data_IF_879396276758
#
_entry.id   IF_879396276758
#
_cell.length_a   1.000
_cell.length_b   1.000
_cell.length_c   1.000
_cell.angle_alpha   90.00
_cell.angle_beta   90.00
_cell.angle_gamma   90.00
#
_symmetry.space_group_name_H-M   'P 1'
#
loop_
_entity.id
_entity.type
_entity.pdbx_description
1 polymer ?
#
# COMPACT_ATOMS: atom_id res chain seq x y z
N UNK A 1 16.75 21.85 -12.24
CA UNK A 1 17.11 21.15 -13.88
C UNK A 1 15.92 21.86 -14.34
N UNK A 2 16.02 21.96 -15.51
CA UNK A 2 14.61 22.44 -16.59
C UNK A 2 14.01 20.55 -16.65
N UNK A 3 13.22 20.11 -16.62
CA UNK A 3 12.47 19.05 -16.99
C UNK A 3 12.74 18.68 -18.41
N UNK A 4 13.16 17.54 -18.98
CA UNK A 4 12.68 17.59 -20.24
C UNK A 4 11.62 17.58 -20.50
N UNK A 5 11.14 17.70 -22.16
CA UNK A 5 10.27 17.78 -22.77
C UNK A 5 9.50 15.84 -22.34
N UNK A 6 8.63 15.74 -22.16
CA UNK A 6 7.89 14.29 -22.65
C UNK A 6 8.12 13.71 -23.58
N UNK A 7 8.50 12.57 -23.58
CA UNK A 7 8.75 11.54 -25.27
C UNK A 7 7.52 11.03 -26.08
N UNK A 8 6.93 11.64 -26.81
CA UNK A 8 5.37 11.06 -27.26
C UNK A 8 5.74 9.98 -28.59
N UNK A 9 4.96 9.32 -28.54
CA UNK A 9 4.70 8.61 -29.67
C UNK A 9 3.33 8.57 -29.96
N UNK A 10 2.40 8.54 -31.40
CA UNK A 10 0.93 8.84 -31.84
C UNK A 10 1.25 7.34 -32.36
N UNK A 11 0.44 6.63 -32.03
CA UNK A 11 -0.08 5.12 -33.14
C UNK A 11 -1.59 5.18 -33.37
N UNK A 12 -2.03 5.17 -34.49
CA UNK A 12 -3.78 5.11 -35.02
C UNK A 12 -4.55 6.27 -34.44
N UNK A 13 -4.82 6.49 -32.95
CA UNK A 13 -5.78 7.25 -32.54
C UNK A 13 -5.42 7.19 -31.29
N UNK A 14 -4.17 6.94 -30.89
CA UNK A 14 -3.72 7.49 -29.73
C UNK A 14 -2.43 7.83 -29.32
N UNK A 15 -1.60 9.11 -28.32
CA UNK A 15 -1.21 9.65 -28.06
C UNK A 15 -0.22 8.99 -26.84
N UNK A 16 0.64 8.67 -26.43
CA UNK A 16 1.22 8.17 -25.65
C UNK A 16 2.55 9.21 -24.94
N UNK A 17 2.60 9.55 -23.89
CA UNK A 17 3.87 10.33 -23.32
C UNK A 17 4.35 9.60 -22.36
N UNK A 18 5.66 9.63 -22.24
CA UNK A 18 5.90 9.37 -20.67
C UNK A 18 7.19 9.95 -20.83
N UNK A 19 7.93 10.28 -19.13
CA UNK A 19 8.94 11.03 -19.03
C UNK A 19 9.39 11.12 -17.34
N UNK A 20 10.42 12.14 -17.23
CA UNK A 20 10.43 11.83 -15.54
C UNK A 20 10.54 13.27 -14.82
N UNK A 21 9.88 13.18 -14.10
CA UNK A 21 9.92 14.39 -13.10
C UNK A 21 10.72 15.42 -12.63
N UNK A 22 11.04 16.42 -11.52
CA UNK A 22 11.84 17.14 -11.85
C UNK A 22 12.62 16.37 -10.25
N UNK A 23 11.91 15.91 -9.45
CA UNK A 23 12.55 14.94 -8.55
C UNK A 23 12.68 13.63 -8.84
N UNK A 24 12.71 13.05 -10.17
CA UNK A 24 13.32 11.77 -10.58
C UNK A 24 11.97 11.09 -10.45
N UNK A 25 10.99 11.08 -10.31
CA UNK A 25 9.51 9.81 -10.94
C UNK A 25 9.16 9.86 -11.81
N UNK A 26 9.25 8.59 -12.32
CA UNK A 26 8.55 8.64 -13.67
C UNK A 26 7.54 8.79 -13.86
N UNK A 27 6.63 9.29 -15.02
CA UNK A 27 5.44 9.69 -15.17
C UNK A 27 4.78 9.08 -16.71
N UNK A 28 3.89 8.53 -16.86
CA UNK A 28 2.56 8.50 -18.51
C UNK A 28 1.53 8.91 -18.32
N UNK A 29 1.33 9.50 -19.19
CA UNK A 29 0.06 9.78 -19.74
C UNK A 29 -0.67 9.47 -20.83
N UNK A 30 -1.80 9.13 -21.75
CA UNK A 30 -2.14 8.96 -22.57
C UNK A 30 -3.69 9.31 -23.31
N UNK A 31 -3.52 9.56 -24.00
CA UNK A 31 -5.00 10.25 -24.75
C UNK A 31 -5.18 10.30 -25.98
N UNK A 32 -6.80 9.78 -26.01
CA UNK A 32 -7.11 9.32 -27.36
C UNK A 32 -6.96 10.62 -28.32
N UNK A 33 -7.00 10.73 -29.35
CA UNK A 33 -7.02 11.66 -30.67
C UNK A 33 -8.35 12.46 -30.67
N UNK A 34 -9.56 12.00 -30.22
CA UNK A 34 -10.65 12.57 -30.23
C UNK A 34 -10.96 12.84 -28.41
N UNK A 35 -10.15 13.25 -27.72
CA UNK A 35 -9.51 14.10 -26.13
C UNK A 35 -10.98 14.86 -25.78
N UNK A 36 -11.64 14.55 -24.72
CA UNK A 36 -13.05 15.26 -24.92
C UNK A 36 -12.68 16.26 -23.70
N UNK A 37 -11.48 16.65 -23.39
CA UNK A 37 -11.08 17.49 -22.28
C UNK A 37 -10.71 17.41 -20.54
N UNK A 38 -11.09 15.99 -20.44
CA UNK A 38 -11.46 15.14 -19.07
C UNK A 38 -9.98 14.30 -19.21
N UNK A 39 -9.32 14.69 -17.96
CA UNK A 39 -8.13 13.69 -17.45
C UNK A 39 -8.35 12.79 -16.47
N UNK A 40 -8.25 11.69 -16.28
CA UNK A 40 -7.59 11.27 -14.79
C UNK A 40 -6.69 11.44 -14.58
N UNK A 41 -6.39 11.36 -13.11
CA UNK A 41 -4.72 11.32 -12.65
C UNK A 41 -4.73 10.12 -11.65
N UNK A 42 -4.09 9.08 -12.05
CA UNK A 42 -4.62 8.25 -11.05
C UNK A 42 -2.99 8.20 -9.70
N UNK A 43 -3.57 8.02 -8.85
CA UNK A 43 -2.15 7.18 -7.54
C UNK A 43 -2.28 5.85 -7.32
N UNK A 44 -1.27 5.27 -7.50
CA UNK A 44 -1.21 3.91 -6.96
C UNK A 44 -1.43 3.78 -5.59
N UNK A 45 -1.60 2.18 -5.04
CA UNK A 45 -1.62 2.29 -3.76
C UNK A 45 -0.09 1.92 -2.93
N UNK A 46 0.53 1.55 -1.98
CA UNK A 46 1.40 1.17 -1.40
C UNK A 46 2.25 0.27 -2.23
N UNK A 47 3.61 0.48 -2.33
CA UNK A 47 4.32 -0.38 -3.10
C UNK A 47 5.53 -0.62 -2.10
N UNK A 48 6.52 -1.88 -1.60
CA UNK A 48 7.48 -2.05 -1.04
C UNK A 48 8.44 -1.50 -1.22
N UNK A 49 9.36 -0.33 -0.78
CA UNK A 49 10.71 -0.07 -0.57
C UNK A 49 11.55 -0.77 -0.83
N UNK A 50 11.58 -1.74 -0.78
CA UNK A 50 12.61 -2.91 -0.79
C UNK A 50 12.53 -3.99 -2.28
N UNK A 51 13.04 -4.66 -2.54
CA UNK A 51 12.56 -6.10 -3.43
C UNK A 51 12.53 -7.12 -2.22
N UNK A 52 11.61 -7.75 -2.13
CA UNK A 52 11.34 -9.57 -1.14
C UNK A 52 11.89 -10.56 -1.60
N UNK A 53 12.59 -11.26 -1.33
CA UNK A 53 12.61 -12.51 -1.98
C UNK A 53 11.58 -13.60 -1.69
N UNK A 54 11.85 -14.54 -2.42
CA UNK A 54 10.67 -15.98 -2.80
C UNK A 54 10.66 -16.39 -1.37
N UNK A 55 11.91 -16.59 -0.53
CA UNK A 55 12.01 -16.97 0.75
C UNK A 55 10.99 -16.54 1.82
N UNK A 56 11.16 -15.39 1.17
CA UNK A 56 9.48 -14.54 2.08
C UNK A 56 8.58 -14.94 1.66
N UNK A 57 7.65 -16.23 1.16
CA UNK A 57 6.23 -16.24 0.64
C UNK A 57 5.45 -16.12 2.26
N UNK A 58 4.13 -15.32 1.63
CA UNK A 58 3.16 -14.87 0.54
C UNK A 58 3.72 -13.70 0.42
N UNK A 59 4.68 -13.28 1.03
CA UNK A 59 4.85 -11.61 0.81
C UNK A 59 6.02 -11.28 -0.26
N UNK A 60 6.74 -12.00 -0.62
CA UNK A 60 7.24 -12.78 -1.74
C UNK A 60 6.91 -13.95 -2.79
N UNK A 61 8.04 -13.06 -3.89
CA UNK A 61 8.47 -12.31 -4.61
C UNK A 61 7.89 -10.97 -4.87
N UNK A 62 8.86 -10.47 -4.79
CA UNK A 62 8.46 -8.61 -5.23
C UNK A 62 10.18 -8.05 -5.54
N UNK A 63 9.33 -7.30 -6.74
CA UNK A 63 11.08 -6.51 -7.35
C UNK A 63 10.27 -5.41 -7.50
N UNK A 64 11.29 -4.33 -6.21
CA UNK A 64 10.96 -3.18 -6.42
C UNK A 64 10.80 -2.08 -7.35
N UNK A 65 9.73 -1.80 -7.74
CA UNK A 65 9.48 -0.81 -8.61
C UNK A 65 8.62 0.95 -8.44
N UNK A 66 9.38 1.36 -9.13
CA UNK A 66 8.69 2.62 -9.50
C UNK A 66 8.03 3.23 -10.83
N UNK A 67 7.86 1.88 -11.94
CA UNK A 67 6.62 2.24 -12.71
C UNK A 67 6.38 3.06 -13.02
N UNK A 68 5.42 3.98 -13.60
CA UNK A 68 4.40 4.40 -14.02
C UNK A 68 3.30 4.20 -14.36
N UNK A 69 2.04 4.15 -13.02
CA UNK A 69 0.78 3.53 -13.90
C UNK A 69 0.22 3.99 -14.51
N UNK A 70 -0.65 4.46 -15.46
CA UNK A 70 -2.06 5.66 -15.86
C UNK A 70 -3.26 5.19 -15.23
N UNK A 71 -3.24 4.28 -14.63
CA UNK A 71 -4.18 3.64 -14.10
C UNK A 71 -4.69 2.41 -13.07
N UNK A 72 -5.42 2.17 -12.74
CA UNK A 72 -5.43 0.64 -11.58
C UNK A 72 -4.93 -0.24 -12.59
N UNK A 73 -4.31 -1.61 -12.41
CA UNK A 73 -4.33 -2.55 -13.32
C UNK A 73 -4.84 -3.48 -12.38
N UNK A 74 -5.48 -4.42 -13.17
CA UNK A 74 -6.13 -5.34 -12.75
C UNK A 74 -5.56 -6.66 -12.27
N UNK A 75 -5.60 -7.75 -11.53
CA UNK A 75 -4.37 -8.23 -10.67
C UNK A 75 -4.18 -9.39 -11.56
N UNK A 76 -4.67 -9.88 -12.74
CA UNK A 76 -4.17 -10.32 -14.17
C UNK A 76 -3.10 -9.58 -14.83
N UNK A 77 -2.88 -7.79 -14.65
CA UNK A 77 -2.24 -7.02 -15.17
C UNK A 77 -2.97 -6.16 -16.41
N UNK A 78 -4.29 -6.66 -16.36
CA UNK A 78 -5.00 -6.13 -17.61
C UNK A 78 -5.39 -4.86 -17.44
N UNK A 79 -5.49 -4.15 -18.51
CA UNK A 79 -5.53 -2.46 -18.54
C UNK A 79 -7.03 -2.20 -19.36
N UNK A 80 -7.81 -3.01 -18.89
CA UNK A 80 -9.71 -2.95 -19.32
C UNK A 80 -10.02 -1.41 -19.01
N UNK A 81 -9.60 -0.86 -17.41
CA UNK A 81 -10.11 0.30 -17.27
C UNK A 81 -9.16 1.01 -17.65
N UNK A 82 -8.02 1.69 -18.21
CA UNK A 82 -7.32 2.30 -18.95
C UNK A 82 -8.09 2.38 -20.39
N UNK A 83 -7.63 1.15 -20.76
CA UNK A 83 -8.42 1.02 -22.57
C UNK A 83 -9.95 1.64 -22.08
N UNK A 84 -10.95 1.64 -21.50
CA UNK A 84 -12.06 1.89 -21.84
C UNK A 84 -12.03 3.37 -20.95
N UNK A 85 -11.73 4.60 -20.55
CA UNK A 85 -10.97 5.33 -20.44
C UNK A 85 -10.79 6.21 -21.64
N UNK A 86 -9.54 5.90 -22.18
CA UNK A 86 -9.17 6.49 -23.50
C UNK A 86 -9.99 6.11 -24.70
N UNK A 87 -10.53 4.90 -25.11
CA UNK A 87 -11.94 4.53 -25.96
C UNK A 87 -13.26 5.33 -25.48
N UNK A 88 -13.53 5.76 -24.54
CA UNK A 88 -14.33 7.26 -24.13
C UNK A 88 -13.73 8.40 -24.21
N UNK A 89 -12.77 8.49 -25.08
CA UNK A 89 -12.27 9.63 -25.39
C UNK A 89 -11.61 10.67 -23.83
N UNK A 90 -11.49 10.00 -22.55
CA UNK A 90 -10.44 10.45 -22.15
C UNK A 90 -9.25 10.44 -21.77
N UNK A 91 -8.74 11.52 -21.25
CA UNK A 91 -6.65 11.32 -20.56
C UNK A 91 -6.78 10.21 -19.81
N UNK A 92 -5.87 9.84 -19.84
CA UNK A 92 -5.44 9.14 -17.94
C UNK A 92 -3.63 9.26 -18.05
N UNK A 93 -3.20 9.09 -17.09
CA UNK A 93 -1.59 9.59 -16.43
C UNK A 93 -2.25 9.12 -15.22
N UNK A 94 -0.83 8.81 -14.76
CA UNK A 94 0.02 8.24 -13.77
C UNK A 94 1.86 8.58 -13.29
N UNK A 95 2.28 8.51 -11.79
CA UNK A 95 3.46 8.62 -11.72
C UNK A 95 3.48 7.29 -11.24
N UNK A 96 4.98 7.16 -10.95
CA UNK A 96 5.46 5.83 -10.58
C UNK A 96 6.09 6.58 -8.69
N UNK A 97 6.28 7.26 -8.77
CA UNK A 97 6.43 8.16 -7.71
C UNK A 97 7.91 8.10 -7.45
N UNK A 98 8.72 9.21 -6.76
CA UNK A 98 10.61 9.26 -6.82
C UNK A 98 10.75 8.07 -5.56
N UNK A 99 9.88 7.77 -4.60
CA UNK A 99 10.11 6.93 -3.52
C UNK A 99 9.16 6.46 -3.31
N UNK A 100 9.28 4.72 -2.90
CA UNK A 100 8.28 4.05 -2.06
C UNK A 100 8.21 3.70 -0.99
N UNK A 101 6.90 3.49 -0.58
CA UNK A 101 6.56 3.28 1.01
C UNK A 101 5.41 4.28 1.12
N UNK A 102 5.39 4.43 2.36
CA UNK A 102 4.88 6.15 3.10
C UNK A 102 5.46 6.95 2.34
N UNK A 103 4.63 7.47 0.96
CA UNK A 103 5.86 8.50 0.23
C UNK A 103 4.26 9.82 -0.20
N UNK A 104 3.92 10.10 0.94
CA UNK A 104 2.44 10.82 0.77
C UNK A 104 3.39 12.74 -0.30
N UNK A 105 4.62 12.94 0.47
CA UNK A 105 4.92 14.33 0.25
C UNK A 105 5.55 14.10 -1.58
N UNK A 106 5.97 12.99 -1.72
CA UNK A 106 6.46 13.17 -3.11
C UNK A 106 5.41 13.11 -3.92
N UNK A 107 4.22 11.93 -3.47
CA UNK A 107 3.26 11.84 -4.44
C UNK A 107 2.26 13.03 -5.04
N UNK A 108 2.63 13.89 -3.98
CA UNK A 108 1.26 15.14 -4.12
C UNK A 108 2.28 15.75 -5.01
N UNK A 109 3.75 16.17 -4.73
CA UNK A 109 4.41 16.73 -5.37
C UNK A 109 4.46 16.75 -7.55
N UNK A 110 4.80 15.12 -7.23
CA UNK A 110 4.78 14.17 -8.60
C UNK A 110 3.14 14.38 -9.25
N UNK A 111 2.50 14.22 -8.42
CA UNK A 111 1.11 14.43 -9.19
C UNK A 111 0.24 16.24 -9.65
N UNK A 112 1.11 16.98 -9.02
CA UNK A 112 0.59 18.22 -9.26
C UNK A 112 1.69 18.63 -10.63
N UNK A 113 3.08 18.36 -10.74
CA UNK A 113 3.82 18.23 -11.46
C UNK A 113 3.42 17.29 -12.67
N UNK A 114 2.50 16.40 -13.08
CA UNK A 114 1.97 16.07 -14.00
C UNK A 114 0.53 16.31 -14.53
N UNK A 115 0.23 16.76 -13.93
CA UNK A 115 -1.13 17.56 -14.40
C UNK A 115 -1.02 18.87 -15.10
N UNK A 116 0.30 19.58 -14.77
CA UNK A 116 0.74 20.95 -15.27
C UNK A 116 1.21 20.28 -16.67
N UNK A 117 2.33 19.03 -16.62
CA UNK A 117 2.74 18.44 -17.78
C UNK A 117 1.58 18.01 -18.78
N UNK A 118 0.65 17.64 -18.58
CA UNK A 118 -0.37 16.83 -18.98
C UNK A 118 -1.48 18.37 -20.15
N UNK A 119 -1.65 19.19 -19.50
CA UNK A 119 -2.20 20.54 -19.31
C UNK A 119 -1.40 21.09 -20.98
N UNK A 120 -0.20 21.56 -20.18
CA UNK A 120 0.46 21.76 -20.81
C UNK A 120 0.88 20.93 -22.65
N UNK A 121 0.79 19.87 -22.87
CA UNK A 121 0.85 18.69 -24.00
C UNK A 121 -0.64 19.05 -24.16
N UNK A 122 -1.79 19.12 -23.69
CA UNK A 122 -3.18 18.75 -23.97
C UNK A 122 -3.63 20.27 -23.69
N UNK A 123 -3.45 21.80 -24.50
CA UNK A 123 -4.29 22.53 -23.96
C UNK A 123 -5.62 22.71 -23.22
N UNK A 124 -6.23 21.45 -24.53
CA UNK A 124 -7.80 21.84 -24.37
C UNK A 124 -8.71 20.76 -23.14
N UNK A 125 -7.21 20.32 -22.05
CA UNK A 125 -8.06 20.20 -20.64
C UNK A 125 -8.75 20.72 -20.02
N UNK A 126 -9.75 20.59 -19.76
CA UNK A 126 -10.89 21.67 -19.04
C UNK A 126 -11.16 21.13 -17.14
N UNK A 127 -10.95 19.38 -17.16
CA UNK A 127 -11.39 18.83 -16.12
C UNK A 127 -10.76 18.00 -15.59
N UNK A 128 -10.04 17.96 -14.20
CA UNK A 128 -9.10 16.97 -13.77
C UNK A 128 -9.87 16.23 -12.98
N UNK A 129 -9.66 14.73 -12.72
CA UNK A 129 -10.34 13.44 -11.97
C UNK A 129 -9.65 13.27 -11.43
N UNK A 130 -8.71 13.31 -10.15
CA UNK A 130 -8.32 12.50 -9.24
C UNK A 130 -8.54 11.49 -8.63
N UNK A 131 -7.73 10.30 -8.58
CA UNK A 131 -8.47 8.94 -8.46
C UNK A 131 -7.55 8.01 -7.90
N UNK A 132 -7.44 7.19 -7.04
CA UNK A 132 -6.70 6.43 -6.39
C UNK A 132 -7.37 5.33 -5.46
N UNK A 133 -6.26 4.22 -4.92
CA UNK A 133 -7.09 3.03 -4.40
C UNK A 133 -5.71 2.90 -3.05
N UNK A 134 -6.18 2.75 -1.74
CA UNK A 134 -5.35 2.41 -0.48
C UNK A 134 -4.38 3.85 -0.35
N UNK A 135 -3.62 3.68 -0.24
CA UNK A 135 -2.01 5.19 0.37
C UNK A 135 -2.68 6.01 -0.88
N UNK A 136 -2.78 5.51 -2.40
CA UNK A 136 -3.25 6.83 -3.71
C UNK A 136 -4.11 7.04 -3.35
N UNK A 137 -5.40 6.43 -3.04
CA UNK A 137 -6.81 7.49 -1.92
C UNK A 137 -6.45 8.15 -1.59
N UNK A 138 -5.56 8.27 -0.33
CA UNK A 138 -5.55 9.10 0.86
C UNK A 138 -4.48 10.21 -0.15
N UNK A 139 -3.42 9.88 -0.80
CA UNK A 139 -2.67 10.97 -1.90
C UNK A 139 -3.75 12.00 -2.48
N UNK A 140 -4.78 10.94 -3.48
CA UNK A 140 -6.01 11.80 -4.01
C UNK A 140 -6.85 12.55 -3.27
N UNK A 141 -6.79 12.51 -2.33
CA UNK A 141 -8.09 13.34 -1.57
C UNK A 141 -7.30 14.46 -0.20
N UNK A 142 -5.89 14.13 -0.26
CA UNK A 142 -4.86 15.56 0.33
C UNK A 142 -4.65 15.98 -0.74
N UNK A 143 -4.26 15.87 -2.21
CA UNK A 143 -4.32 16.60 -2.99
C UNK A 143 -5.15 17.57 -3.67
N UNK A 144 -6.40 17.01 -3.50
CA UNK A 144 -7.96 17.86 -3.50
C UNK A 144 -8.33 19.15 -2.43
N UNK A 145 -7.76 18.21 -1.12
CA UNK A 145 -7.61 19.31 0.03
C UNK A 145 -7.03 20.32 0.53
N UNK A 146 -5.71 20.37 -0.76
CA UNK A 146 -4.49 21.13 -0.32
C UNK A 146 -4.45 21.88 -1.52
N UNK A 147 -4.87 21.53 -2.84
CA UNK A 147 -4.68 22.23 -4.27
C UNK A 147 -6.27 21.87 -4.92
N UNK A 148 -7.36 22.38 -4.25
CA UNK A 148 -8.51 22.36 -5.07
C UNK A 148 -8.94 23.36 -6.18
N UNK A 149 -7.97 24.24 -6.51
CA UNK A 149 -7.77 24.65 -7.95
C UNK A 149 -7.30 23.50 -9.10
N UNK A 150 -6.32 22.53 -8.46
CA UNK A 150 -6.26 21.67 -9.63
C UNK A 150 -6.97 20.67 -9.81
N UNK A 151 -8.08 20.24 -9.42
CA UNK A 151 -8.96 19.02 -9.05
C UNK A 151 -10.19 19.62 -9.16
N UNK A 152 -10.91 18.72 -10.22
CA UNK A 152 -12.71 19.27 -10.03
C UNK A 152 -13.57 18.02 -9.50
N UNK A 153 -13.12 17.02 -9.39
CA UNK A 153 -13.24 15.76 -8.68
C UNK A 153 -12.30 14.61 -8.28
N UNK A 154 -13.05 13.89 -7.35
CA UNK A 154 -11.96 13.27 -6.79
C UNK A 154 -13.05 11.38 -6.72
N UNK A 155 -12.14 10.26 -7.03
CA UNK A 155 -12.65 9.15 -6.88
C UNK A 155 -11.76 8.54 -5.74
N UNK A 156 -11.99 7.91 -4.65
CA UNK A 156 -11.42 7.64 -3.86
C UNK A 156 -12.08 5.43 -3.66
N UNK A 157 -10.63 5.04 -3.69
CA UNK A 157 -11.45 3.53 -4.03
C UNK A 157 -10.32 3.40 -2.31
N UNK A 158 -11.46 2.60 -1.49
CA UNK A 158 -10.94 2.20 -0.05
C UNK A 158 -9.71 2.98 0.76
N UNK A 159 -9.66 4.19 0.39
CA UNK A 159 -8.77 4.86 0.56
C UNK A 159 -8.36 4.47 1.95
N UNK A 160 -6.62 5.29 2.36
CA UNK A 160 -5.95 4.75 3.81
C UNK A 160 -6.39 6.04 4.19
N UNK A 161 -7.87 7.06 4.01
CA UNK A 161 -7.83 8.60 4.85
C UNK A 161 -8.65 7.89 5.75
N UNK A 162 -8.83 7.31 6.32
CA UNK A 162 -8.84 8.06 8.24
C UNK A 162 -7.88 8.49 8.61
N UNK A 163 -7.59 9.52 9.75
CA UNK A 163 -6.57 10.33 10.07
C UNK A 163 -5.45 9.35 9.86
N UNK A 164 -4.84 9.86 9.56
CA UNK A 164 -3.05 9.10 9.11
C UNK A 164 -2.57 8.75 10.34
N UNK A 165 -2.78 9.39 11.41
CA UNK A 165 -2.21 9.33 13.09
C UNK A 165 -2.89 7.91 12.62
N UNK A 166 -4.00 7.56 13.05
CA UNK A 166 -4.79 6.73 13.34
C UNK A 166 -4.63 5.06 12.92
N UNK A 167 -4.78 5.51 11.38
CA UNK A 167 -3.88 4.46 10.75
C UNK A 167 -2.29 3.78 10.78
N UNK A 168 -1.74 4.71 11.20
CA UNK A 168 -0.21 4.52 11.95
C UNK A 168 -0.35 4.33 13.25
N UNK A 169 -1.09 4.41 14.29
CA UNK A 169 -1.53 3.89 15.67
C UNK A 169 -2.26 2.59 15.64
N UNK A 170 -2.65 2.50 14.54
CA UNK A 170 -3.53 0.88 14.32
C UNK A 170 -1.97 -0.40 13.91
N UNK A 171 -1.82 0.12 12.94
CA UNK A 171 -0.70 -0.76 12.52
C UNK A 171 0.51 -1.00 13.37
N UNK A 172 0.90 0.09 13.92
CA UNK A 172 2.14 0.02 15.23
C UNK A 172 2.13 -0.61 16.24
N UNK A 173 0.39 -0.36 16.90
CA UNK A 173 -0.25 -1.40 17.55
C UNK A 173 -0.06 -2.79 17.71
N UNK A 174 -0.59 -2.75 16.19
CA UNK A 174 -0.50 -4.59 15.87
C UNK A 174 0.80 -5.00 15.68
N UNK A 175 2.11 -4.44 15.25
CA UNK A 175 3.30 -4.77 15.41
C UNK A 175 3.88 -5.07 17.03
N UNK A 176 3.74 -3.93 17.62
CA UNK A 176 4.08 -3.74 19.38
C UNK A 176 3.56 -4.98 19.95
N UNK A 177 1.77 -5.26 19.50
CA UNK A 177 1.29 -6.66 20.11
C UNK A 177 2.18 -7.43 19.58
N UNK A 178 2.77 -7.87 18.28
CA UNK A 178 3.08 -8.93 17.54
C UNK A 178 4.55 -9.13 18.86
N UNK A 179 5.37 -8.04 18.85
CA UNK A 179 6.52 -7.84 19.68
C UNK A 179 6.25 -8.51 21.27
N UNK A 180 5.56 -8.11 21.84
CA UNK A 180 4.95 -7.54 23.40
C UNK A 180 4.44 -9.36 23.37
N UNK A 181 3.95 -10.16 22.47
CA UNK A 181 3.18 -11.06 23.41
C UNK A 181 3.53 -12.01 22.29
N UNK A 182 4.58 -12.22 21.55
CA UNK A 182 4.98 -13.60 20.75
C UNK A 182 6.25 -13.62 20.47
N UNK A 183 6.78 -12.58 19.84
CA UNK A 183 8.19 -12.24 19.93
C UNK A 183 9.09 -11.06 20.10
N UNK A 184 10.12 -10.74 21.27
CA UNK A 184 10.41 -9.68 21.76
C UNK A 184 11.25 -9.20 20.45
N UNK A 185 12.21 -9.60 19.87
CA UNK A 185 12.67 -9.38 19.23
C UNK A 185 12.55 -9.10 17.81
N UNK A 186 11.21 -8.79 17.29
CA UNK A 186 10.74 -8.13 16.15
C UNK A 186 10.98 -6.31 16.42
N UNK A 187 11.38 -5.98 15.40
CA UNK A 187 11.94 -4.43 15.09
C UNK A 187 10.56 -3.58 15.14
N UNK A 188 10.73 -2.69 15.83
CA UNK A 188 8.82 -1.79 16.14
C UNK A 188 9.49 -0.47 15.05
N UNK A 189 11.21 -0.25 14.88
CA UNK A 189 11.35 0.84 14.45
C UNK A 189 13.39 0.72 14.85
N UNK A 190 14.05 1.69 14.87
CA UNK A 190 15.86 1.38 15.02
C UNK A 190 16.30 0.86 13.57
N UNK A 191 15.68 0.80 12.79
CA UNK A 191 16.75 -0.03 11.29
C UNK A 191 17.40 1.31 11.25
N UNK A 192 18.67 0.54 10.98
CA UNK A 192 20.11 0.62 10.22
C UNK A 192 19.73 1.85 9.51
N UNK A 193 20.54 2.79 9.29
CA UNK A 193 20.48 4.10 8.41
C UNK A 193 21.65 3.60 6.89
N UNK A 194 22.07 2.33 7.03
CA UNK A 194 23.13 2.36 6.30
C UNK A 194 21.82 1.00 5.10
N UNK A 195 21.29 0.99 3.98
CA UNK A 195 20.55 0.56 3.03
C UNK A 195 21.11 -1.26 2.71
N UNK A 196 22.06 -1.37 3.08
CA UNK A 196 22.08 -2.97 2.72
C UNK A 196 21.72 -3.71 4.16
N UNK A 197 22.28 -3.07 5.32
CA UNK A 197 22.17 -3.54 6.45
C UNK A 197 20.72 -3.74 7.11
N UNK A 198 19.73 -2.38 6.86
CA UNK A 198 18.40 -1.89 6.46
C UNK A 198 17.65 -3.23 6.10
N UNK A 199 18.10 -3.78 5.00
CA UNK A 199 17.63 -4.61 4.30
C UNK A 199 16.98 -5.77 5.07
N UNK A 200 18.69 -6.39 5.05
CA UNK A 200 18.50 -7.34 6.03
C UNK A 200 17.67 -7.76 7.30
N UNK A 201 18.11 -5.88 7.64
CA UNK A 201 16.82 -6.05 9.17
C UNK A 201 15.75 -5.95 8.88
N UNK A 202 14.92 -5.68 7.59
CA UNK A 202 13.85 -5.83 6.62
C UNK A 202 13.11 -7.28 6.50
N UNK A 203 14.14 -7.96 6.14
CA UNK A 203 13.82 -9.31 5.89
C UNK A 203 13.72 -10.54 6.80
N UNK A 204 14.71 -10.27 8.19
CA UNK A 204 14.49 -10.93 8.89
C UNK A 204 13.39 -10.51 9.90
N UNK A 205 13.08 -9.29 10.01
CA UNK A 205 11.61 -8.93 10.71
C UNK A 205 10.75 -9.46 9.95
N UNK A 206 10.50 -8.93 8.42
CA UNK A 206 9.70 -9.94 8.01
C UNK A 206 9.13 -11.73 8.19
N UNK A 207 10.36 -12.07 8.37
CA UNK A 207 10.17 -13.38 8.53
C UNK A 207 10.01 -13.80 10.32
N UNK A 208 9.83 -12.78 10.93
CA UNK A 208 9.67 -13.19 12.69
C UNK A 208 8.03 -12.93 12.60
N UNK A 209 7.87 -11.80 11.49
CA UNK A 209 6.12 -11.59 11.37
C UNK A 209 5.02 -12.80 11.24
N UNK A 210 6.21 -13.13 9.99
CA UNK A 210 5.38 -14.48 9.29
C UNK A 210 5.28 -15.62 10.24
N UNK A 211 6.37 -15.84 10.69
CA UNK A 211 6.44 -16.49 12.19
C UNK A 211 5.34 -16.43 13.21
N UNK A 212 4.89 -15.40 13.73
CA UNK A 212 4.14 -14.66 14.31
C UNK A 212 2.74 -15.13 13.85
N UNK A 213 2.10 -14.34 12.95
CA UNK A 213 1.23 -14.81 12.12
C UNK A 213 1.00 -16.38 12.13
N UNK A 214 2.01 -17.36 11.68
CA UNK A 214 1.38 -18.72 11.95
C UNK A 214 1.02 -18.93 12.97
N UNK A 215 1.94 -18.98 13.94
CA UNK A 215 1.24 -19.04 15.55
C UNK A 215 -0.24 -18.77 15.96
N UNK A 216 -0.31 -17.47 15.62
CA UNK A 216 -1.56 -16.62 15.47
C UNK A 216 -2.61 -17.50 14.94
N UNK A 217 -2.95 -17.68 13.86
CA UNK A 217 -3.15 -18.81 13.02
C UNK A 217 -3.80 -20.07 13.63
N UNK A 218 -2.71 -20.96 14.05
CA UNK A 218 -2.66 -21.93 14.43
C UNK A 218 -3.73 -22.21 16.23
N UNK A 219 -3.42 -20.70 16.80
CA UNK A 219 -3.91 -20.79 17.95
C UNK A 219 -5.50 -20.11 17.82
N UNK A 220 -5.61 -19.61 17.22
CA UNK A 220 -7.04 -18.91 16.63
C UNK A 220 -8.21 -20.37 15.97
N UNK A 221 -7.18 -21.21 15.61
CA UNK A 221 -7.80 -22.22 15.11
C UNK A 221 -8.09 -23.70 16.55
N UNK A 222 -7.45 -23.63 17.48
CA UNK A 222 -7.50 -24.69 17.95
C UNK A 222 -7.80 -24.16 19.75
N UNK A 223 -7.74 -22.62 19.82
CA UNK A 223 -8.47 -21.96 20.81
C UNK A 223 -7.32 -21.62 22.09
N UNK A 224 -6.13 -22.09 21.92
CA UNK A 224 -4.99 -22.41 22.81
C UNK A 224 -3.98 -21.35 22.68
N UNK A 225 -3.35 -20.80 23.46
CA UNK A 225 -2.12 -20.00 23.47
C UNK A 225 -1.14 -20.36 22.60
N UNK A 226 -0.25 -20.17 22.14
CA UNK A 226 0.62 -21.01 20.86
C UNK A 226 1.93 -21.83 22.07
N UNK A 227 2.15 -20.45 23.42
CA UNK A 227 3.71 -20.60 24.08
C UNK A 227 3.32 -20.24 24.98
N UNK A 228 2.23 -21.84 26.14
CA UNK A 228 2.01 -21.26 27.75
C UNK A 228 2.85 -21.13 28.67
N UNK A 229 4.32 -21.34 28.59
CA UNK A 229 5.23 -21.20 29.26
C UNK A 229 5.90 -19.43 28.81
N UNK A 230 6.08 -19.23 27.80
CA UNK A 230 6.19 -17.85 27.19
C UNK A 230 5.89 -17.12 28.04
N UNK A 231 6.86 -16.14 28.74
CA UNK A 231 6.27 -14.41 30.04
C UNK A 231 4.54 -14.24 29.18
N UNK A 232 4.46 -14.03 27.59
CA UNK A 232 2.96 -13.37 27.44
C UNK A 232 2.38 -14.49 28.26
N UNK A 233 2.08 -15.84 28.12
CA UNK A 233 1.41 -16.81 28.07
C UNK A 233 0.82 -16.84 29.35
N UNK A 234 1.99 -16.52 30.33
CA UNK A 234 2.17 -16.59 31.79
C UNK A 234 1.47 -15.81 32.18
N UNK A 235 1.72 -14.26 31.67
CA UNK A 235 1.08 -13.19 32.49
C UNK A 235 -0.82 -13.32 32.05
N UNK A 236 -1.30 -13.61 30.69
CA UNK A 236 -2.40 -13.56 30.24
C UNK A 236 -2.85 -14.84 31.89
N UNK A 237 -2.31 -15.84 31.84
CA UNK A 237 -2.93 -16.98 32.63
C UNK A 237 -2.99 -16.48 33.92
N UNK A 238 -1.84 -16.00 34.27
CA UNK A 238 -1.37 -14.82 36.16
C UNK A 238 -2.95 -14.02 35.95
N UNK A 239 -3.29 -13.18 35.18
CA UNK A 239 -4.45 -11.82 35.15
C UNK A 239 -5.99 -12.75 34.73
N UNK A 240 -6.02 -14.31 34.34
CA UNK A 240 -7.35 -14.35 34.16
C UNK A 240 -7.93 -14.43 32.76
N UNK A 241 -7.00 -14.29 31.90
CA UNK A 241 -7.32 -13.42 30.58
C UNK A 241 -7.85 -15.26 29.62
N UNK A 242 -8.66 -15.56 28.95
CA UNK A 242 -9.06 -16.25 28.25
C UNK A 242 -8.34 -16.55 27.12
N UNK A 243 -7.21 -17.58 26.84
CA UNK A 243 -6.20 -17.60 25.32
C UNK A 243 -7.50 -17.11 24.57
N UNK A 244 -8.32 -18.11 24.17
CA UNK A 244 -9.17 -17.28 23.17
C UNK A 244 -9.01 -16.01 23.22
N UNK A 245 -9.59 -15.04 24.06
CA UNK A 245 -10.30 -13.81 23.79
C UNK A 245 -8.72 -13.46 23.60
N UNK A 246 -7.94 -12.93 24.13
CA UNK A 246 -6.42 -12.56 23.58
C UNK A 246 -5.83 -12.87 22.09
N UNK A 247 -5.97 -13.83 21.83
CA UNK A 247 -6.25 -14.37 19.93
C UNK A 247 -6.80 -13.85 19.42
N UNK A 248 -7.98 -13.45 19.85
CA UNK A 248 -9.11 -12.78 19.21
C UNK A 248 -8.72 -11.42 19.18
N UNK A 249 -8.49 -10.74 20.30
CA UNK A 249 -8.05 -9.41 20.00
C UNK A 249 -6.69 -9.13 19.35
N UNK A 250 -6.02 -9.98 19.12
CA UNK A 250 -5.07 -9.98 18.44
C UNK A 250 -4.79 -10.11 16.88
N UNK A 251 -5.72 -10.78 16.38
CA UNK A 251 -6.03 -11.30 15.56
C UNK A 251 -6.69 -10.26 14.55
N UNK A 252 -8.07 -9.58 15.47
CA UNK A 252 -8.58 -8.45 14.72
C UNK A 252 -7.94 -6.99 14.59
N UNK A 253 -6.64 -7.11 15.70
CA UNK A 253 -5.73 -6.44 15.59
C UNK A 253 -4.89 -6.41 14.25
N UNK A 254 -4.65 -7.48 13.90
CA UNK A 254 -3.70 -7.85 12.51
C UNK A 254 -4.32 -7.91 11.36
N UNK A 255 -5.84 -7.63 11.26
CA UNK A 255 -6.49 -7.63 10.23
C UNK A 255 -6.53 -9.11 9.93
N UNK A 256 -6.12 -9.91 10.63
CA UNK A 256 -6.72 -11.77 10.41
C UNK A 256 -8.16 -11.86 10.58
N UNK A 257 -9.02 -12.21 9.94
CA UNK A 257 -10.18 -13.10 9.27
C UNK A 257 -10.50 -13.83 11.07
N UNK A 258 -11.05 -13.81 11.68
CA UNK A 258 -11.72 -13.89 12.95
C UNK A 258 -13.14 -14.47 12.72
N UNK A 259 -14.02 -14.58 11.74
CA UNK A 259 -15.36 -15.10 11.76
C UNK A 259 -15.14 -16.77 11.30
N UNK A 260 -16.24 -17.42 11.62
CA UNK A 260 -16.36 -18.72 10.97
C UNK A 260 -17.12 -19.04 9.95
N UNK A 261 -17.21 -17.88 9.40
CA UNK A 261 -18.30 -18.17 7.51
C UNK A 261 -18.35 -16.75 7.33
N UNK A 262 -17.67 -16.70 6.04
CA UNK A 262 -18.01 -15.68 5.30
C UNK A 262 -18.49 -15.59 4.63
N UNK A 263 -19.25 -14.15 4.07
CA UNK A 263 -20.43 -13.50 3.59
C UNK A 263 -20.88 -14.61 2.29
N UNK A 264 -19.68 -15.22 1.67
CA UNK A 264 -20.28 -16.04 0.43
C UNK A 264 -20.95 -17.70 1.27
N UNK A 265 -20.92 -17.86 3.02
CA UNK A 265 -21.19 -19.03 3.38
C UNK A 265 -20.55 -20.32 3.18
N UNK A 266 -18.78 -19.61 3.06
CA UNK A 266 -18.13 -20.49 2.70
C UNK A 266 -17.60 -20.62 4.36
N UNK A 267 -16.91 -21.65 4.95
CA UNK A 267 -16.02 -21.45 5.98
C UNK A 267 -14.92 -20.98 6.09
N UNK A 268 -15.35 -19.61 7.13
CA UNK A 268 -14.31 -18.45 7.47
C UNK A 268 -13.01 -19.11 8.54
N UNK A 269 -11.58 -18.91 8.31
CA UNK A 269 -10.84 -19.15 9.17
C UNK A 269 -10.90 -19.55 10.97
N UNK A 270 -11.82 -20.74 11.52
CA UNK A 270 -11.63 -20.94 12.67
C UNK A 270 -10.15 -21.09 12.69
N UNK A 271 -9.78 -19.42 12.50
CA UNK A 271 -8.20 -19.49 12.19
C UNK A 271 -7.61 -20.37 11.19
N UNK A 272 -8.38 -20.51 10.64
CA UNK A 272 -7.53 -21.08 9.18
C UNK A 272 -7.30 -20.33 8.16
N UNK A 273 -6.07 -20.79 7.05
CA UNK A 273 -5.52 -19.82 6.06
C UNK A 273 -6.23 -19.46 5.04
N UNK A 274 -7.16 -19.44 5.23
CA UNK A 274 -8.34 -19.32 3.93
C UNK A 274 -8.26 -18.09 2.92
N UNK A 275 -7.76 -17.12 4.17
CA UNK A 275 -7.58 -15.76 3.70
C UNK A 275 -6.84 -14.71 4.26
N UNK A 276 -6.14 -15.93 4.95
CA UNK A 276 -4.50 -15.37 5.54
C UNK A 276 -3.52 -15.23 4.21
N UNK A 277 -3.47 -16.09 3.60
CA UNK A 277 -2.76 -15.46 2.58
C UNK A 277 -2.56 -14.16 1.61
N UNK A 278 -3.72 -14.48 1.40
CA UNK A 278 -4.64 -13.07 0.50
C UNK A 278 -4.39 -11.66 1.17
N UNK A 279 -5.20 -12.08 2.45
CA UNK A 279 -5.53 -10.49 3.11
C UNK A 279 -4.14 -10.13 4.49
N UNK A 280 -3.45 -11.22 4.60
CA UNK A 280 -2.24 -11.04 5.46
C UNK A 280 -1.05 -10.53 4.96
N UNK A 281 -0.60 -11.22 3.75
CA UNK A 281 0.63 -10.74 3.23
C UNK A 281 0.74 -9.13 2.63
N UNK A 282 -0.24 -8.75 1.83
CA UNK A 282 0.10 -7.23 2.05
C UNK A 282 0.05 -6.87 3.28
N UNK A 283 -0.75 -6.97 4.24
CA UNK A 283 -0.79 -6.11 5.66
C UNK A 283 0.42 -6.07 6.28
N UNK A 284 1.52 -7.38 6.15
CA UNK A 284 2.59 -7.38 6.98
C UNK A 284 3.39 -6.64 5.83
N UNK A 285 3.50 -6.82 4.62
CA UNK A 285 4.30 -5.71 3.51
C UNK A 285 4.20 -4.43 4.34
N UNK A 286 2.82 -4.05 3.63
CA UNK A 286 2.42 -2.52 4.46
C UNK A 286 2.96 -1.86 5.90
N UNK A 287 2.60 -2.93 6.86
CA UNK A 287 3.26 -2.84 8.24
C UNK A 287 5.03 -3.32 8.40
N UNK A 288 5.50 -4.00 7.84
CA UNK A 288 7.27 -3.46 8.01
C UNK A 288 7.28 -2.33 6.86
N UNK A 289 7.16 -1.71 5.54
CA UNK A 289 7.24 -1.02 5.17
C UNK A 289 7.00 0.71 6.20
N UNK A 290 5.94 0.12 6.41
CA UNK A 290 5.59 1.73 7.43
C UNK A 290 6.77 1.80 8.56
N UNK A 291 6.85 0.31 9.07
CA UNK A 291 7.92 0.46 10.09
C UNK A 291 9.20 0.79 9.49
N UNK A 292 9.55 0.34 8.57
CA UNK A 292 10.70 0.97 8.09
C UNK A 292 11.06 2.13 7.69
N UNK A 293 9.78 2.73 7.12
CA UNK A 293 9.70 4.47 6.41
C UNK A 293 9.71 5.15 7.37
N UNK A 294 8.74 5.14 8.38
CA UNK A 294 8.50 5.87 9.30
C UNK A 294 9.29 5.81 10.66
N UNK A 295 9.66 4.95 10.78
CA UNK A 295 10.64 3.94 11.90
C UNK A 295 10.08 4.37 13.21
N UNK A 296 8.63 4.02 13.47
CA UNK A 296 8.09 4.00 14.70
C UNK A 296 8.50 3.78 16.00
N UNK A 297 10.19 3.40 16.33
CA UNK A 297 10.82 3.70 17.75
C UNK A 297 11.31 5.26 18.13
N UNK A 298 11.16 6.12 16.70
CA UNK A 298 11.21 7.52 17.08
C UNK A 298 9.57 8.30 17.64
N UNK A 299 8.70 7.54 16.64
CA UNK A 299 7.65 7.88 16.91
C UNK A 299 6.94 7.54 19.06
N UNK A 300 7.04 6.61 19.22
CA UNK A 300 6.85 6.09 20.45
C UNK A 300 7.63 6.28 21.59
#
# INVERSE_FOLDING_TARGET
>A
AANAAPQCATASYVTQCAGVGADGAPYTFIAAANFNGTVFIYSHGVRPAIDIPATLAPVGPYTKTNAAEPGPLAISGDLSVINSLVAAGYGVAGSGFSRQGVNTTEALAANKELIATFKAKFPTTKTVIAWGQSLGGMHTQLLAERNPELVDGVILACPAANPSDALITYFGDALWGFKALFDPTIKVGGYSTDPATRAAEQYANIGKVLTVLGKLSAGLSSGAWPDTASPAGKALQAAGIPSRSALLTVGLMAGVSTRSKHVDGTSGPTGAAETYPLAVAPAVAVLENMGATLNYGTLL
#
